data_IF_950176617360
#
_entry.id   IF_950176617360
#
_cell.length_a   1.000
_cell.length_b   1.000
_cell.length_c   1.000
_cell.angle_alpha   90.00
_cell.angle_beta   90.00
_cell.angle_gamma   90.00
#
_symmetry.space_group_name_H-M   'P 1'
#
loop_
_entity.id
_entity.type
_entity.pdbx_description
1 polymer ?
#
# COMPACT_ATOMS: atom_id res chain seq x y z
N UNK A 1 -0.36 5.23 -23.70
CA UNK A 1 0.24 4.40 -22.67
C UNK A 1 -0.56 4.70 -21.48
N UNK A 2 -1.07 3.86 -20.63
CA UNK A 2 -2.12 4.99 -19.78
C UNK A 2 -1.67 4.65 -18.29
N UNK A 3 -1.67 6.13 -18.88
CA UNK A 3 -1.14 7.04 -17.20
C UNK A 3 -1.99 6.44 -16.22
N UNK A 4 -3.05 5.89 -16.09
CA UNK A 4 -3.95 5.58 -14.79
C UNK A 4 -3.26 4.33 -14.09
N UNK A 5 -2.67 3.35 -14.81
CA UNK A 5 -1.81 2.36 -13.92
C UNK A 5 -0.91 3.12 -13.36
N UNK A 6 0.06 3.82 -13.84
CA UNK A 6 1.20 4.27 -12.82
C UNK A 6 0.77 5.30 -11.36
N UNK A 7 -0.77 5.96 -11.97
CA UNK A 7 -1.11 5.94 -10.96
C UNK A 7 -1.91 5.72 -10.02
N UNK A 8 -2.25 4.11 -10.16
CA UNK A 8 -2.90 3.17 -9.45
C UNK A 8 -1.81 2.84 -8.43
N UNK A 9 -0.61 2.74 -9.41
CA UNK A 9 0.99 2.33 -8.88
C UNK A 9 1.12 3.26 -7.47
N UNK A 10 1.20 4.42 -7.64
CA UNK A 10 1.51 5.64 -6.63
C UNK A 10 0.83 5.46 -5.40
N UNK A 11 -0.65 5.48 -5.95
CA UNK A 11 -1.39 5.47 -5.06
C UNK A 11 -1.80 4.03 -3.92
N UNK A 12 -1.33 3.01 -4.82
CA UNK A 12 -1.39 2.11 -3.43
C UNK A 12 -0.12 2.25 -2.71
N UNK A 13 1.03 3.07 -3.35
CA UNK A 13 2.15 2.96 -2.47
C UNK A 13 2.30 3.73 -1.70
N UNK A 14 1.45 4.58 -1.49
CA UNK A 14 1.25 5.82 -0.47
C UNK A 14 0.24 5.16 0.16
N UNK A 15 -1.04 4.68 -0.34
CA UNK A 15 -2.10 3.64 0.52
C UNK A 15 -1.12 2.38 2.13
N UNK A 16 0.08 2.20 1.24
CA UNK A 16 0.72 1.20 1.98
C UNK A 16 1.44 2.07 3.31
N UNK A 17 2.13 3.05 2.64
CA UNK A 17 3.18 4.06 3.52
C UNK A 17 2.37 4.60 4.69
N UNK A 18 0.72 5.07 4.66
CA UNK A 18 0.01 5.52 5.40
C UNK A 18 -0.65 4.44 6.18
N UNK A 19 -0.93 3.10 6.32
CA UNK A 19 -1.37 1.83 7.02
C UNK A 19 -0.23 1.97 7.53
N UNK A 20 0.93 1.68 7.03
CA UNK A 20 2.56 1.30 7.88
C UNK A 20 2.57 2.59 9.14
N UNK A 21 2.31 3.66 8.92
CA UNK A 21 2.62 4.83 9.70
C UNK A 21 1.47 4.68 10.94
N UNK A 22 0.35 4.15 10.64
CA UNK A 22 -1.22 4.31 11.56
C UNK A 22 -0.80 2.95 11.99
N UNK A 23 -0.46 2.06 11.32
CA UNK A 23 0.21 0.58 12.42
C UNK A 23 0.99 1.15 13.20
N UNK A 24 1.90 1.57 13.08
CA UNK A 24 3.16 1.89 14.39
C UNK A 24 2.48 2.76 15.30
N UNK A 25 1.58 4.20 14.61
CA UNK A 25 0.95 4.56 15.69
C UNK A 25 0.27 3.72 16.74
N UNK A 26 -0.67 3.11 16.20
CA UNK A 26 -1.47 2.03 16.92
C UNK A 26 -0.57 1.06 17.88
N UNK A 27 0.10 0.38 17.21
CA UNK A 27 1.61 -0.37 18.13
C UNK A 27 2.08 0.53 19.44
N UNK A 28 2.37 1.92 19.28
CA UNK A 28 2.87 2.31 20.36
C UNK A 28 1.42 2.82 21.28
N UNK A 29 0.68 2.98 20.90
CA UNK A 29 -0.51 3.80 21.74
C UNK A 29 -0.84 2.60 22.48
N UNK A 30 -0.68 2.47 23.81
CA UNK A 30 -1.16 1.63 25.18
C UNK A 30 -2.54 2.39 25.82
N UNK A 31 -3.02 3.64 25.32
CA UNK A 31 -4.10 4.09 26.30
C UNK A 31 -5.17 4.00 25.41
N UNK A 32 -5.34 3.63 23.93
CA UNK A 32 -6.34 3.82 23.30
C UNK A 32 -7.04 2.57 22.48
N UNK A 33 -8.16 1.98 22.56
CA UNK A 33 -8.19 0.52 21.66
C UNK A 33 -8.64 0.89 20.30
N UNK A 34 -7.85 1.00 19.25
CA UNK A 34 -7.82 0.87 18.05
C UNK A 34 -9.03 -0.39 17.61
N UNK A 35 -9.73 0.19 16.68
CA UNK A 35 -10.87 -0.69 16.20
C UNK A 35 -10.46 -1.55 15.22
N UNK A 36 -8.87 -1.55 14.81
CA UNK A 36 -8.36 -2.17 13.94
C UNK A 36 -7.17 -3.18 14.48
N UNK A 37 -6.63 -2.64 15.71
CA UNK A 37 -5.39 -2.69 15.87
C UNK A 37 -4.27 -2.51 15.10
N UNK A 38 -3.05 -3.06 15.79
CA UNK A 38 -1.68 -2.70 15.08
C UNK A 38 -1.58 -3.73 13.87
N UNK A 39 -2.20 -4.93 14.29
CA UNK A 39 -1.73 -5.79 13.21
C UNK A 39 -2.60 -5.69 11.78
N UNK A 40 -3.81 -5.13 11.82
CA UNK A 40 -4.59 -4.93 10.65
C UNK A 40 -4.32 -3.41 9.85
N UNK A 41 -3.82 -2.75 10.68
CA UNK A 41 -3.47 -1.95 9.85
C UNK A 41 -2.01 -2.09 9.23
N UNK A 42 -1.06 -2.83 9.73
CA UNK A 42 0.10 -3.43 8.84
C UNK A 42 -0.47 -4.47 7.50
N UNK A 43 -1.11 -5.26 7.82
CA UNK A 43 -2.00 -6.17 6.91
C UNK A 43 -2.61 -5.68 5.76
N UNK A 44 -3.43 -3.93 6.37
CA UNK A 44 -3.88 -3.70 4.86
C UNK A 44 -2.83 -2.72 4.32
N UNK A 45 -2.07 -2.42 4.92
CA UNK A 45 -0.50 -1.78 4.11
C UNK A 45 0.39 -2.57 3.17
N UNK A 46 0.26 -3.84 3.51
CA UNK A 46 0.98 -4.82 3.44
C UNK A 46 0.15 -5.60 1.40
N UNK A 47 -1.30 -5.30 1.50
CA UNK A 47 -2.23 -5.45 0.42
C UNK A 47 -1.92 -4.57 -0.56
N UNK A 48 -1.95 -3.09 -0.12
CA UNK A 48 -1.92 -1.74 -0.82
C UNK A 48 -0.75 -1.72 -1.63
N UNK A 49 0.61 -2.49 -1.02
CA UNK A 49 1.83 -2.24 -0.96
C UNK A 49 2.12 -3.38 -2.35
N UNK A 50 0.72 -4.85 -1.96
CA UNK A 50 1.31 -6.21 -2.99
C UNK A 50 0.38 -5.05 -4.40
N UNK A 51 -0.43 -4.41 -4.39
CA UNK A 51 -1.15 -3.45 -5.41
C UNK A 51 -0.21 -2.90 -6.02
N UNK A 52 0.80 -1.57 -5.22
CA UNK A 52 1.44 -1.53 -6.27
C UNK A 52 2.45 -1.80 -7.08
N UNK A 53 3.11 -2.93 -6.31
CA UNK A 53 4.39 -3.82 -6.96
C UNK A 53 3.75 -4.04 -8.17
N UNK A 54 2.32 -4.88 -8.26
CA UNK A 54 1.99 -5.47 -9.70
C UNK A 54 1.41 -4.75 -10.20
N UNK A 55 1.22 -3.49 -10.18
CA UNK A 55 0.62 -2.22 -11.33
C UNK A 55 2.00 -2.11 -11.91
N UNK A 56 3.17 -2.23 -11.18
CA UNK A 56 4.26 -1.28 -11.24
C UNK A 56 4.74 -2.49 -12.66
N UNK A 57 5.17 -3.75 -12.37
CA UNK A 57 5.53 -4.53 -12.94
C UNK A 57 4.40 -5.42 -14.11
N UNK A 58 3.20 -5.12 -14.13
CA UNK A 58 2.02 -5.06 -15.20
C UNK A 58 2.60 -3.95 -16.20
N UNK A 59 3.04 -2.69 -15.77
CA UNK A 59 3.24 -1.68 -16.76
C UNK A 59 4.82 -2.01 -17.80
N UNK A 60 5.85 -2.43 -16.63
CA UNK A 60 7.05 -3.28 -17.05
C UNK A 60 6.93 -3.93 -18.20
N UNK A 61 6.09 -5.07 -18.02
CA UNK A 61 5.76 -6.27 -18.85
C UNK A 61 5.28 -5.64 -20.02
N UNK A 62 4.33 -4.33 -19.71
CA UNK A 62 3.43 -4.31 -21.40
C UNK A 62 4.54 -3.22 -22.05
N UNK A 63 5.30 -2.10 -21.07
CA UNK A 63 6.41 -1.55 -21.40
C UNK A 63 7.59 -2.45 -22.65
N UNK A 64 8.09 -3.35 -22.10
CA UNK A 64 8.96 -4.66 -22.32
C UNK A 64 8.38 -5.24 -23.99
N UNK A 65 7.07 -5.66 -23.95
CA UNK A 65 6.44 -6.27 -25.37
C UNK A 65 6.51 -5.39 -26.28
N UNK A 66 6.74 -3.93 -26.40
CA UNK A 66 6.83 -3.14 -27.58
C UNK A 66 7.87 -2.76 -28.01
#
# INVERSE_FOLDING_TARGET
MNQWRIWLGRLGALGALACGIIGLIVGFDSGTTWKLGASAWFTGGTVAALLAIIMYLDEAVTARNK
#
